data_IF_553756390141
#
_entry.id   IF_553756390141
#
_cell.length_a   1.000
_cell.length_b   1.000
_cell.length_c   1.000
_cell.angle_alpha   90.00
_cell.angle_beta   90.00
_cell.angle_gamma   90.00
#
_symmetry.space_group_name_H-M   'P 1'
#
loop_
_entity.id
_entity.type
_entity.pdbx_description
1 polymer ?
#
# COMPACT_ATOMS: atom_id res chain seq x y z
N UNK A 1 -15.18 12.99 -0.74
CA UNK A 1 -15.47 14.35 -0.57
C UNK A 1 -15.47 14.83 0.71
N UNK A 2 -15.80 16.11 1.00
CA UNK A 2 -16.04 16.79 2.35
C UNK A 2 -17.55 16.33 2.40
N UNK A 3 -18.44 16.82 1.70
CA UNK A 3 -19.98 16.43 2.21
C UNK A 3 -20.28 15.07 2.09
N UNK A 4 -19.65 13.99 1.33
CA UNK A 4 -19.65 12.67 1.53
C UNK A 4 -19.19 12.28 2.74
N UNK A 5 -18.25 12.88 3.59
CA UNK A 5 -18.02 12.75 5.12
C UNK A 5 -18.82 13.17 5.95
N UNK A 6 -19.69 14.01 5.47
CA UNK A 6 -21.13 15.43 5.97
C UNK A 6 -22.05 13.81 5.96
N UNK A 7 -22.58 13.88 4.85
CA UNK A 7 -23.34 12.90 4.08
C UNK A 7 -23.58 11.80 5.21
N UNK A 8 -22.48 11.16 6.18
CA UNK A 8 -22.45 10.30 6.89
C UNK A 8 -22.26 8.76 6.18
N UNK A 9 -21.71 8.97 5.22
CA UNK A 9 -21.61 6.96 4.41
C UNK A 9 -20.58 6.45 5.24
N UNK A 10 -20.74 5.14 5.64
CA UNK A 10 -19.61 4.55 6.58
C UNK A 10 -18.59 3.85 5.78
N UNK A 11 -17.76 4.07 6.67
CA UNK A 11 -16.56 3.62 6.30
C UNK A 11 -16.06 2.02 5.41
N UNK A 12 -16.22 1.59 4.68
CA UNK A 12 -16.36 0.50 4.35
C UNK A 12 -14.68 0.05 3.78
N UNK A 13 -13.59 -1.54 3.85
CA UNK A 13 -12.98 -2.23 3.36
C UNK A 13 -12.64 -1.98 2.19
N UNK A 14 -12.01 -1.46 1.24
CA UNK A 14 -12.04 -1.76 -0.02
C UNK A 14 -11.08 -3.17 -0.72
N UNK A 15 -11.86 -3.63 -1.45
CA UNK A 15 -11.19 -5.06 -1.95
C UNK A 15 -12.57 -5.54 -3.11
N UNK A 16 -12.28 -6.37 -4.03
CA UNK A 16 -13.46 -6.66 -4.76
C UNK A 16 -14.71 -6.90 -4.57
N UNK A 17 -14.80 -6.83 -3.32
CA UNK A 17 -16.51 -6.62 -3.37
C UNK A 17 -17.41 -5.57 -2.83
N UNK A 18 -16.39 -4.50 -2.60
CA UNK A 18 -17.08 -3.52 -2.02
C UNK A 18 -16.25 -2.23 -2.97
N UNK A 19 -15.13 -2.23 -4.05
CA UNK A 19 -14.57 -1.45 -5.41
C UNK A 19 -15.84 -1.66 -6.07
N UNK A 20 -16.18 -0.54 -6.61
CA UNK A 20 -16.41 -0.46 -8.23
C UNK A 20 -15.72 -0.10 -9.19
N UNK A 21 -15.75 -0.38 -10.19
CA UNK A 21 -14.98 -0.08 -11.07
C UNK A 21 -15.67 0.50 -11.96
N UNK A 22 -16.51 1.89 -12.01
CA UNK A 22 -16.94 2.33 -13.32
C UNK A 22 -16.29 2.13 -14.12
N UNK A 23 -16.47 0.97 -15.35
CA UNK A 23 -16.18 0.75 -16.83
C UNK A 23 -17.25 1.50 -17.10
N UNK A 24 -17.13 2.24 -17.76
CA UNK A 24 -18.24 3.32 -18.72
C UNK A 24 -18.51 2.89 -19.70
N UNK A 25 -19.18 1.13 -19.68
CA UNK A 25 -19.98 0.54 -20.66
C UNK A 25 -21.80 0.86 -20.14
N UNK A 26 -22.31 2.07 -20.11
CA UNK A 26 -23.69 1.96 -19.76
C UNK A 26 -23.83 3.16 -19.97
N UNK A 27 -23.93 3.90 -21.27
CA UNK A 27 -25.04 5.05 -22.07
C UNK A 27 -25.73 6.20 -21.15
N UNK A 28 -24.94 7.27 -21.23
CA UNK A 28 -25.38 8.58 -21.25
C UNK A 28 -24.50 8.96 -21.89
N UNK A 29 -24.91 10.05 -23.20
CA UNK A 29 -24.46 11.29 -23.79
C UNK A 29 -25.22 12.45 -23.15
N UNK A 30 -24.49 12.73 -21.56
CA UNK A 30 -24.41 14.59 -21.35
C UNK A 30 -22.60 13.80 -20.39
N UNK A 31 -22.39 15.01 -21.33
CA UNK A 31 -20.66 15.25 -20.66
C UNK A 31 -20.75 15.89 -19.13
N UNK A 32 -20.56 15.28 -18.15
CA UNK A 32 -20.55 15.35 -16.69
C UNK A 32 -19.07 14.56 -16.11
N UNK A 33 -17.76 15.28 -16.58
CA UNK A 33 -17.09 14.26 -16.21
C UNK A 33 -16.81 14.34 -14.99
N UNK A 34 -17.00 12.81 -14.69
CA UNK A 34 -17.15 12.06 -13.12
C UNK A 34 -15.52 12.27 -12.70
N UNK A 35 -15.10 12.97 -11.75
CA UNK A 35 -13.96 13.59 -10.77
C UNK A 35 -13.90 12.32 -10.01
N UNK A 36 -14.27 10.76 -10.21
CA UNK A 36 -13.98 9.95 -9.42
C UNK A 36 -12.87 8.92 -9.80
N UNK A 37 -12.08 8.73 -10.65
CA UNK A 37 -11.49 7.98 -10.78
C UNK A 37 -9.82 8.58 -11.09
N UNK A 38 -9.24 8.74 -9.97
CA UNK A 38 -7.65 9.02 -10.15
C UNK A 38 -6.68 7.64 -9.35
N UNK A 39 -7.47 6.82 -9.33
CA UNK A 39 -6.80 5.57 -8.96
C UNK A 39 -5.96 4.57 -10.36
N UNK A 40 -4.97 4.87 -10.19
CA UNK A 40 -3.57 4.28 -10.99
C UNK A 40 -4.41 2.85 -11.28
N UNK A 41 -4.04 2.60 -12.54
CA UNK A 41 -4.19 1.26 -12.94
C UNK A 41 -3.88 -0.09 -12.30
N UNK A 42 -2.77 -0.11 -11.86
CA UNK A 42 -1.93 -0.62 -10.51
C UNK A 42 -2.94 -0.82 -9.21
N UNK A 43 -3.20 0.20 -8.64
CA UNK A 43 -4.02 0.34 -7.95
C UNK A 43 -5.55 -0.31 -7.95
N UNK A 44 -6.40 -0.23 -8.92
CA UNK A 44 -6.92 -1.00 -9.53
C UNK A 44 -7.14 -2.50 -9.68
N UNK A 45 -6.04 -2.69 -10.50
CA UNK A 45 -5.68 -4.35 -10.21
C UNK A 45 -5.38 -4.36 -8.68
N UNK A 46 -4.78 -4.06 -7.87
CA UNK A 46 -4.73 -4.47 -6.35
C UNK A 46 -6.48 -4.52 -5.48
N UNK A 47 -6.52 -3.82 -5.70
CA UNK A 47 -8.18 -3.41 -4.91
C UNK A 47 -9.00 -4.64 -5.52
N UNK A 48 -9.56 -5.14 -7.02
CA UNK A 48 -10.08 -6.12 -7.54
C UNK A 48 -9.68 -7.16 -7.74
N UNK A 49 -7.94 -7.54 -7.17
CA UNK A 49 -7.17 -9.03 -6.69
C UNK A 49 -7.28 -9.23 -5.64
N UNK A 50 -8.31 -8.53 -4.81
CA UNK A 50 -7.96 -8.16 -2.91
C UNK A 50 -9.28 -8.96 -2.68
N UNK A 51 -9.29 -10.16 -1.84
CA UNK A 51 -10.59 -10.54 -1.07
C UNK A 51 -10.40 -10.45 0.49
N UNK A 52 -11.32 -9.84 1.37
CA UNK A 52 -11.57 -10.14 2.41
C UNK A 52 -12.51 -10.83 3.19
N UNK A 53 -13.03 -11.54 4.18
CA UNK A 53 -13.46 -12.97 4.50
C UNK A 53 -14.75 -11.55 5.08
N UNK A 54 -16.25 -11.93 5.02
CA UNK A 54 -17.08 -11.68 5.57
C UNK A 54 -17.11 -11.18 7.09
N UNK A 55 -16.75 -12.09 7.00
CA UNK A 55 -16.33 -12.18 9.08
C UNK A 55 -15.52 -10.61 9.62
N UNK A 56 -14.17 -10.29 8.53
CA UNK A 56 -13.56 -9.11 8.50
C UNK A 56 -14.75 -7.81 8.44
N UNK A 57 -15.23 -8.07 7.10
CA UNK A 57 -16.11 -6.98 6.59
C UNK A 57 -16.98 -6.79 8.02
N UNK A 58 -17.81 -7.47 8.87
CA UNK A 58 -18.97 -7.49 9.25
C UNK A 58 -18.36 -6.93 10.79
N UNK A 59 -17.31 -7.11 11.42
CA UNK A 59 -16.53 -6.50 12.42
C UNK A 59 -16.15 -5.30 12.30
N UNK A 60 -15.61 -4.95 11.03
CA UNK A 60 -15.24 -3.57 10.89
C UNK A 60 -16.38 -2.82 10.35
N UNK A 61 -17.44 -2.65 10.03
CA UNK A 61 -18.70 -2.33 10.01
C UNK A 61 -19.52 -1.78 11.76
N UNK A 62 -19.50 -3.17 12.43
CA UNK A 62 -19.48 -2.74 13.75
C UNK A 62 -19.08 -1.54 14.65
N UNK A 63 -17.78 -1.84 14.12
CA UNK A 63 -16.73 -0.98 15.01
C UNK A 63 -16.74 0.63 14.55
N UNK A 64 -16.94 0.86 13.15
CA UNK A 64 -17.45 2.03 12.52
C UNK A 64 -18.14 2.60 12.46
N UNK A 65 -19.54 2.00 13.11
CA UNK A 65 -20.79 2.71 13.07
C UNK A 65 -20.96 4.11 13.62
N UNK A 66 -21.27 4.66 13.56
CA UNK A 66 -21.69 6.21 13.58
C UNK A 66 -22.90 6.29 14.86
N UNK A 67 -23.21 5.75 15.20
CA UNK A 67 -23.91 5.73 16.38
C UNK A 67 -23.41 4.63 17.38
N UNK A 68 -23.23 5.26 18.52
CA UNK A 68 -22.21 5.13 19.91
C UNK A 68 -22.89 3.85 20.51
N UNK A 69 -24.40 4.01 20.55
CA UNK A 69 -24.86 2.71 21.01
C UNK A 69 -25.28 1.27 20.22
N UNK A 70 -24.74 1.39 19.52
CA UNK A 70 -24.56 0.36 18.42
C UNK A 70 -23.19 -0.02 18.05
N UNK A 71 -22.46 0.32 18.68
CA UNK A 71 -20.69 0.38 18.74
C UNK A 71 -20.94 -1.18 19.90
N UNK A 72 -20.02 -2.45 19.86
CA UNK A 72 -20.10 -3.08 20.55
C UNK A 72 -18.85 -2.75 21.59
N UNK A 73 -18.86 -3.27 22.88
CA UNK A 73 -18.41 -3.45 23.64
C UNK A 73 -16.51 -4.25 23.66
N UNK A 74 -15.58 -4.00 23.77
CA UNK A 74 -14.77 -4.95 23.53
C UNK A 74 -15.06 -6.74 23.98
N UNK A 75 -15.60 -6.99 25.11
CA UNK A 75 -15.79 -8.33 25.61
C UNK A 75 -17.03 -8.71 24.40
N UNK A 76 -17.34 -8.32 23.76
CA UNK A 76 -18.53 -8.47 22.90
C UNK A 76 -18.04 -9.28 21.78
N UNK A 77 -17.15 -8.00 21.00
CA UNK A 77 -15.81 -8.12 20.04
C UNK A 77 -15.51 -9.27 19.87
N UNK A 78 -14.54 -9.82 21.20
CA UNK A 78 -14.10 -11.03 21.32
C UNK A 78 -14.48 -12.07 20.93
N UNK A 79 -16.21 -12.29 21.07
CA UNK A 79 -16.67 -13.27 20.48
C UNK A 79 -17.30 -12.99 19.72
N UNK A 80 -16.88 -12.23 18.83
CA UNK A 80 -17.24 -12.50 16.83
C UNK A 80 -16.92 -13.36 16.48
N UNK A 81 -17.49 -13.80 15.21
CA UNK A 81 -16.68 -14.74 14.68
C UNK A 81 -15.16 -14.55 14.00
N UNK A 82 -14.87 -13.51 13.32
CA UNK A 82 -13.25 -12.83 13.45
C UNK A 82 -12.70 -13.60 14.08
N UNK A 83 -12.55 -13.42 15.99
CA UNK A 83 -11.76 -13.88 16.31
C UNK A 83 -12.09 -14.91 16.94
N UNK A 84 -13.34 -15.90 16.43
CA UNK A 84 -13.37 -17.25 16.98
C UNK A 84 -12.28 -17.98 16.20
N UNK A 85 -11.65 -17.45 15.02
CA UNK A 85 -11.43 -18.28 13.64
C UNK A 85 -9.78 -18.55 14.32
N UNK A 86 -9.38 -17.41 15.09
CA UNK A 86 -8.04 -17.39 15.20
C UNK A 86 -7.51 -17.83 16.07
N UNK A 87 -8.02 -18.84 16.83
CA UNK A 87 -7.97 -19.17 18.11
C UNK A 87 -7.52 -21.07 17.68
N UNK A 88 -7.98 -21.23 16.05
CA UNK A 88 -7.50 -22.52 15.41
C UNK A 88 -6.69 -22.37 14.27
N UNK A 89 -6.04 -20.65 14.23
CA UNK A 89 -4.88 -20.90 13.59
C UNK A 89 -3.65 -21.98 14.59
N UNK A 90 -3.07 -22.58 13.32
CA UNK A 90 -2.19 -23.36 13.88
C UNK A 90 -0.59 -22.53 13.64
N UNK A 91 -0.40 -21.61 12.82
CA UNK A 91 0.56 -20.36 12.92
C UNK A 91 0.54 -19.89 13.64
N UNK A 92 2.28 -19.52 14.27
CA UNK A 92 2.94 -18.74 15.21
C UNK A 92 2.61 -17.34 14.81
N UNK A 93 2.43 -16.19 15.38
CA UNK A 93 2.58 -14.24 14.88
C UNK A 93 3.40 -14.73 14.15
N UNK A 94 4.47 -14.94 14.87
CA UNK A 94 6.03 -14.47 14.52
C UNK A 94 6.36 -15.10 12.96
N UNK A 95 5.51 -16.18 12.61
CA UNK A 95 5.57 -16.81 11.50
C UNK A 95 5.04 -15.87 10.53
N UNK A 96 3.99 -15.78 11.00
CA UNK A 96 2.76 -14.76 9.75
C UNK A 96 3.57 -13.50 10.04
N UNK A 97 4.78 -13.13 10.64
CA UNK A 97 5.22 -11.40 10.13
C UNK A 97 6.24 -11.52 9.54
N UNK A 98 6.62 -12.91 8.89
CA UNK A 98 7.70 -12.69 8.24
C UNK A 98 7.25 -12.25 6.77
N UNK A 99 8.14 -11.43 5.83
CA UNK A 99 9.69 -10.80 6.52
C UNK A 99 9.42 -9.69 7.79
N UNK A 100 8.56 -8.94 7.95
CA UNK A 100 8.43 -7.96 8.59
C UNK A 100 8.53 -8.06 10.17
N UNK A 101 9.48 -8.98 10.61
CA UNK A 101 9.85 -9.56 11.85
C UNK A 101 10.82 -8.18 12.52
N UNK A 102 10.68 -7.45 13.88
CA UNK A 102 11.78 -6.60 14.46
C UNK A 102 12.93 -7.34 14.45
N UNK A 103 13.90 -6.69 13.77
CA UNK A 103 15.34 -7.08 13.73
C UNK A 103 15.40 -7.26 15.12
N UNK A 104 15.99 -8.88 15.75
CA UNK A 104 16.71 -9.25 17.10
C UNK A 104 17.72 -10.02 16.28
N UNK A 105 19.10 -10.64 17.24
CA UNK A 105 20.34 -11.11 17.04
C UNK A 105 19.74 -12.36 16.70
N UNK A 106 18.52 -13.00 17.19
CA UNK A 106 18.53 -14.06 16.67
C UNK A 106 17.81 -14.64 15.09
N UNK A 107 17.07 -13.53 14.45
CA UNK A 107 16.41 -13.18 13.13
C UNK A 107 17.88 -13.08 12.08
N UNK A 108 18.71 -12.17 12.81
CA UNK A 108 19.56 -11.08 11.93
C UNK A 108 20.21 -12.60 10.68
N UNK A 109 20.61 -13.80 11.13
CA UNK A 109 21.22 -15.04 10.27
C UNK A 109 20.08 -15.43 9.37
N UNK A 110 18.80 -15.47 9.03
CA UNK A 110 18.35 -15.91 8.31
C UNK A 110 18.09 -14.69 7.41
N UNK A 111 17.95 -13.23 8.16
CA UNK A 111 17.89 -12.34 6.71
C UNK A 111 19.40 -12.20 5.66
N UNK A 112 20.04 -12.80 6.56
CA UNK A 112 21.60 -12.32 6.20
C UNK A 112 21.70 -13.49 4.96
N UNK A 113 20.85 -14.52 4.87
CA UNK A 113 21.14 -15.34 3.97
C UNK A 113 20.24 -15.00 2.73
N UNK A 114 19.40 -13.93 3.09
CA UNK A 114 18.64 -13.13 2.00
C UNK A 114 19.30 -12.35 1.25
N UNK A 115 20.25 -11.38 2.26
CA UNK A 115 20.80 -10.15 1.73
C UNK A 115 21.74 -10.92 0.78
N UNK A 116 22.26 -11.42 1.22
CA UNK A 116 23.84 -12.44 0.63
C UNK A 116 23.34 -12.54 -0.85
N UNK A 117 21.89 -13.63 -1.02
CA UNK A 117 21.23 -13.71 -2.62
C UNK A 117 21.04 -12.24 -3.03
N UNK A 118 20.54 -11.34 -2.46
CA UNK A 118 20.29 -9.78 -3.26
C UNK A 118 21.56 -9.40 -3.64
N UNK A 119 22.81 -9.43 -2.80
CA UNK A 119 24.21 -8.97 -3.46
C UNK A 119 24.25 -9.70 -4.32
N UNK A 120 24.16 -10.67 -4.26
CA UNK A 120 24.92 -12.06 -5.14
C UNK A 120 24.15 -11.68 -6.51
N UNK A 121 22.71 -11.44 -6.61
CA UNK A 121 21.68 -10.79 -7.63
C UNK A 121 22.40 -9.46 -8.37
N UNK A 122 22.47 -8.55 -7.29
CA UNK A 122 23.03 -7.14 -8.40
C UNK A 122 24.69 -7.37 -8.71
N UNK A 123 24.90 -8.33 -8.00
CA UNK A 123 26.88 -8.43 -8.51
C UNK A 123 26.62 -9.07 -10.01
N UNK A 124 25.85 -10.19 -9.74
CA UNK A 124 25.80 -10.95 -11.16
C UNK A 124 24.98 -9.73 -12.53
N UNK A 125 24.02 -8.89 -11.90
CA UNK A 125 23.39 -7.61 -12.80
C UNK A 125 24.65 -7.08 -12.69
N UNK A 126 25.13 -6.33 -12.54
CA UNK A 126 26.28 -5.33 -12.58
C UNK A 126 27.23 -5.90 -13.16
N UNK A 127 27.40 -7.33 -13.34
CA UNK A 127 28.43 -7.94 -14.42
C UNK A 127 28.52 -7.90 -15.57
N UNK A 128 26.80 -8.24 -15.63
CA UNK A 128 26.31 -8.65 -16.96
C UNK A 128 25.92 -7.54 -17.67
N UNK A 129 25.81 -6.57 -17.23
CA UNK A 129 25.20 -5.10 -18.07
C UNK A 129 26.39 -3.93 -18.36
N UNK A 130 26.68 -3.91 -19.28
CA UNK A 130 27.52 -2.63 -19.45
C UNK A 130 27.15 -1.27 -19.51
N UNK A 131 27.41 -0.63 -18.32
CA UNK A 131 26.64 0.37 -18.30
C UNK A 131 27.60 1.57 -19.32
N UNK A 132 27.42 1.83 -20.47
CA UNK A 132 28.05 2.79 -20.83
C UNK A 132 28.17 4.19 -19.61
N UNK A 133 29.46 4.95 -19.83
CA UNK A 133 29.33 5.73 -19.10
C UNK A 133 29.07 7.08 -19.92
N UNK A 134 27.62 7.38 -19.74
CA UNK A 134 26.88 8.80 -20.30
C UNK A 134 27.71 9.85 -19.35
N UNK A 135 28.77 10.33 -19.74
CA UNK A 135 29.00 11.63 -19.41
C UNK A 135 28.31 12.98 -19.67
N UNK A 136 27.39 13.43 -18.63
CA UNK A 136 26.21 14.72 -18.58
C UNK A 136 27.23 15.88 -18.99
N UNK A 137 27.53 15.96 -20.11
CA UNK A 137 28.09 17.80 -20.53
C UNK A 137 27.23 18.47 -20.67
N UNK A 138 27.39 19.38 -19.71
CA UNK A 138 26.88 20.55 -19.52
C UNK A 138 27.15 21.76 -20.35
N UNK A 139 26.94 21.59 -21.56
CA UNK A 139 27.50 22.94 -22.23
C UNK A 139 26.66 24.25 -22.06
N UNK A 140 27.69 25.28 -21.23
CA UNK A 140 27.44 26.69 -21.37
C UNK A 140 27.02 27.09 -20.13
N UNK A 141 28.18 27.35 -19.30
CA UNK A 141 28.32 29.08 -19.11
C UNK A 141 29.58 29.69 -18.59
N UNK A 142 29.79 29.74 -20.09
CA UNK A 142 31.26 30.61 -20.32
C UNK A 142 30.64 31.94 -19.50
N UNK A 143 31.35 32.30 -18.41
CA UNK A 143 31.18 34.14 -18.04
C UNK A 143 32.44 34.42 -17.33
N UNK A 144 33.48 34.67 -18.13
CA UNK A 144 34.77 35.29 -17.85
C UNK A 144 35.09 35.90 -16.57
N UNK A 145 36.53 35.70 -16.12
CA UNK A 145 37.23 36.13 -15.43
C UNK A 145 37.77 37.45 -15.86
N UNK A 146 37.38 38.41 -15.21
CA UNK A 146 38.37 39.60 -14.92
C UNK A 146 38.08 40.16 -13.94
N UNK A 147 39.36 39.60 -12.74
CA UNK A 147 40.03 40.92 -11.64
C UNK A 147 39.62 41.76 -11.11
N UNK A 148 39.55 41.75 -9.82
CA UNK A 148 39.83 43.04 -9.04
C UNK A 148 40.52 42.23 -8.14
N UNK A 149 41.75 42.59 -8.26
CA UNK A 149 42.37 42.47 -7.21
C UNK A 149 43.67 43.85 -7.18
N UNK A 150 42.90 44.87 -5.86
CA UNK A 150 44.66 45.17 -5.31
C UNK A 150 44.45 46.38 -6.29
N UNK A 151 44.17 48.16 -5.46
CA UNK A 151 44.28 49.07 -4.42
C UNK A 151 43.47 49.64 -3.74
#
# INVERSE_FOLDING_TARGET
>A
MLIEKLAGATPHLLDCTTYYVDTGQEMGEDGEENACSYISEQQTQVLTSRKFSDSFHSIVELCLSRDVDKRPFASNLLQHAFFKQTKKCSTSLSEMLRPALCLDESNVCEINNELECMLNINDTFSSSIQVNKTEWKFDGLDNEDKDKSTM
#
